data_IF_153818297863
#
_entry.id   IF_153818297863
#
_cell.length_a   1.000
_cell.length_b   1.000
_cell.length_c   1.000
_cell.angle_alpha   90.00
_cell.angle_beta   90.00
_cell.angle_gamma   90.00
#
_symmetry.space_group_name_H-M   'P 1'
#
loop_
_entity.id
_entity.type
_entity.pdbx_description
1 polymer ?
#
# COMPACT_ATOMS: atom_id res chain seq x y z
N UNK A 1 35.44 -17.87 60.39
CA UNK A 1 35.57 -19.12 59.63
C UNK A 1 35.12 -19.22 58.32
N UNK A 2 35.48 -19.13 56.71
CA UNK A 2 36.77 -18.87 56.28
C UNK A 2 36.86 -19.07 55.47
N UNK A 3 37.26 -18.29 54.56
CA UNK A 3 38.48 -18.00 53.13
C UNK A 3 37.72 -18.62 51.72
N UNK A 4 37.53 -18.43 50.97
CA UNK A 4 38.34 -17.69 49.90
C UNK A 4 39.50 -18.74 48.74
N UNK A 5 39.40 -18.39 47.57
CA UNK A 5 40.33 -18.54 46.99
C UNK A 5 40.76 -19.74 45.31
N UNK A 6 39.76 -18.77 44.41
CA UNK A 6 40.28 -19.52 43.05
C UNK A 6 41.46 -20.19 42.10
N UNK A 7 41.06 -20.24 41.05
CA UNK A 7 42.16 -20.16 39.20
C UNK A 7 41.54 -20.10 38.12
N UNK A 8 41.12 -18.95 37.79
CA UNK A 8 42.17 -18.20 36.91
C UNK A 8 43.54 -19.10 36.28
N UNK A 9 42.76 -19.23 34.65
CA UNK A 9 44.32 -18.77 34.09
C UNK A 9 44.35 -19.32 32.20
N UNK A 10 44.39 -18.53 31.36
CA UNK A 10 44.60 -18.34 29.65
C UNK A 10 43.38 -18.32 28.86
N UNK A 11 42.71 -17.57 28.63
CA UNK A 11 43.48 -15.93 28.11
C UNK A 11 44.54 -16.36 26.53
N UNK A 12 43.82 -15.77 25.53
CA UNK A 12 44.34 -15.22 24.50
C UNK A 12 45.83 -16.73 23.90
N UNK A 13 44.98 -16.69 22.54
CA UNK A 13 45.84 -16.66 21.13
C UNK A 13 44.67 -16.44 20.03
N UNK A 14 44.73 -15.15 19.91
CA UNK A 14 45.42 -14.46 18.57
C UNK A 14 44.94 -15.47 17.62
N UNK A 15 44.05 -14.03 16.38
CA UNK A 15 43.88 -14.00 15.12
C UNK A 15 44.98 -13.96 14.58
N UNK A 16 44.90 -14.77 13.11
CA UNK A 16 45.53 -14.02 12.36
C UNK A 16 45.62 -15.51 10.87
N UNK A 17 45.35 -14.95 9.67
CA UNK A 17 45.62 -15.80 8.39
C UNK A 17 44.49 -17.08 8.12
N UNK A 18 43.82 -15.82 7.17
CA UNK A 18 42.89 -16.24 6.00
C UNK A 18 42.99 -15.17 4.88
N UNK A 19 43.79 -14.74 4.63
CA UNK A 19 43.88 -13.85 3.32
C UNK A 19 44.56 -14.16 2.33
N UNK A 20 44.58 -14.37 1.00
CA UNK A 20 45.70 -14.28 -0.07
C UNK A 20 45.97 -15.99 -0.59
N UNK A 21 45.27 -16.40 -1.80
CA UNK A 21 45.92 -17.08 -3.00
C UNK A 21 45.59 -16.82 -4.23
N UNK A 22 46.61 -15.97 -4.05
CA UNK A 22 47.26 -15.59 -5.69
C UNK A 22 48.28 -16.69 -6.89
N UNK A 23 47.47 -17.40 -7.59
CA UNK A 23 48.68 -17.91 -8.55
C UNK A 23 49.91 -17.10 -9.57
N UNK A 24 50.76 -16.95 -8.26
CA UNK A 24 52.62 -16.54 -9.52
C UNK A 24 52.31 -17.59 -10.77
N UNK A 25 52.98 -16.70 -11.89
CA UNK A 25 53.28 -17.05 -13.24
C UNK A 25 54.49 -17.83 -13.30
N UNK A 26 54.70 -18.92 -13.63
CA UNK A 26 56.23 -19.09 -14.04
C UNK A 26 55.94 -18.98 -14.97
N UNK A 27 57.58 -18.76 -15.46
CA UNK A 27 58.49 -18.14 -16.67
C UNK A 27 59.41 -19.33 -16.78
N UNK A 28 59.38 -20.70 -18.01
CA UNK A 28 60.93 -20.54 -18.96
C UNK A 28 60.71 -20.91 -20.05
N UNK A 29 61.81 -20.25 -20.51
CA UNK A 29 62.09 -20.22 -22.12
C UNK A 29 62.29 -21.61 -22.69
N UNK A 30 61.65 -21.88 -23.97
CA UNK A 30 63.00 -22.61 -25.25
C UNK A 30 62.42 -21.82 -26.19
N UNK A 31 63.53 -21.65 -27.50
CA UNK A 31 63.86 -21.14 -28.72
C UNK A 31 63.11 -21.65 -30.15
N UNK A 32 62.75 -20.18 -30.90
CA UNK A 32 62.83 -20.42 -32.41
C UNK A 32 62.07 -21.75 -33.13
N UNK A 33 60.69 -21.61 -33.99
CA UNK A 33 60.54 -21.30 -35.27
C UNK A 33 59.24 -21.08 -35.95
N UNK A 34 59.06 -20.26 -36.61
CA UNK A 34 58.14 -19.63 -37.66
C UNK A 34 56.85 -20.43 -38.01
N UNK A 35 55.62 -19.64 -38.34
CA UNK A 35 54.38 -19.78 -38.21
C UNK A 35 53.39 -20.72 -39.02
N UNK A 36 52.48 -21.37 -38.43
CA UNK A 36 51.18 -21.67 -39.15
C UNK A 36 49.94 -22.09 -38.00
N UNK A 37 48.39 -21.45 -38.81
CA UNK A 37 47.40 -22.17 -38.49
C UNK A 37 46.63 -20.90 -37.58
N UNK A 38 45.97 -19.93 -38.92
CA UNK A 38 44.70 -19.38 -37.69
C UNK A 38 43.99 -20.49 -37.43
N UNK A 39 43.11 -19.62 -35.70
CA UNK A 39 41.95 -19.96 -35.58
C UNK A 39 41.34 -18.50 -35.16
N UNK A 40 40.42 -18.15 -35.89
CA UNK A 40 39.46 -17.10 -35.41
C UNK A 40 38.31 -16.74 -34.81
N UNK A 41 38.49 -16.24 -33.39
CA UNK A 41 36.84 -16.11 -32.69
C UNK A 41 36.32 -14.98 -33.45
N UNK A 42 35.63 -15.78 -34.87
CA UNK A 42 34.67 -14.47 -35.38
C UNK A 42 32.72 -14.90 -34.96
N UNK A 43 33.07 -16.03 -34.13
CA UNK A 43 31.18 -16.27 -33.92
C UNK A 43 30.92 -15.98 -32.42
N UNK A 44 31.75 -15.80 -31.43
CA UNK A 44 31.33 -15.31 -30.14
C UNK A 44 30.66 -13.50 -29.86
N UNK A 45 30.34 -13.23 -30.58
CA UNK A 45 29.94 -11.72 -30.65
C UNK A 45 28.69 -11.37 -31.02
N UNK A 46 28.07 -12.35 -31.83
CA UNK A 46 26.70 -12.40 -32.35
C UNK A 46 25.82 -12.35 -31.03
N UNK A 47 25.86 -13.44 -30.82
CA UNK A 47 24.72 -14.23 -29.44
C UNK A 47 25.31 -13.72 -28.62
N UNK A 48 26.32 -12.80 -27.94
CA UNK A 48 25.92 -11.86 -26.55
C UNK A 48 25.46 -10.57 -26.61
N UNK A 49 26.04 -10.28 -28.25
CA UNK A 49 24.82 -9.03 -28.12
C UNK A 49 23.44 -9.06 -29.04
N UNK A 50 22.89 -10.27 -28.99
CA UNK A 50 21.62 -10.66 -29.52
C UNK A 50 20.82 -10.50 -28.25
N UNK A 51 21.51 -11.48 -26.95
CA UNK A 51 21.14 -11.80 -25.87
C UNK A 51 21.06 -10.27 -25.39
N UNK A 52 22.15 -9.18 -25.11
CA UNK A 52 21.72 -8.09 -24.49
C UNK A 52 20.74 -7.11 -24.95
N UNK A 53 20.76 -6.88 -26.62
CA UNK A 53 19.57 -6.36 -26.71
C UNK A 53 18.13 -6.60 -26.77
N UNK A 54 18.09 -7.90 -26.44
CA UNK A 54 17.11 -9.07 -26.55
C UNK A 54 16.23 -8.42 -25.21
N UNK A 55 17.43 -8.23 -24.28
CA UNK A 55 16.92 -8.15 -22.63
C UNK A 55 16.78 -6.53 -22.16
N UNK A 56 17.44 -5.93 -23.19
CA UNK A 56 17.16 -4.50 -22.99
C UNK A 56 16.10 -4.04 -23.44
N UNK A 57 15.60 -4.69 -24.67
CA UNK A 57 14.56 -4.39 -25.66
C UNK A 57 12.98 -5.14 -24.23
N UNK A 58 13.43 -6.01 -23.82
CA UNK A 58 12.54 -6.77 -23.34
C UNK A 58 12.14 -5.51 -21.51
N UNK A 59 13.07 -5.89 -21.36
CA UNK A 59 12.98 -4.52 -20.17
C UNK A 59 12.24 -3.21 -20.40
N UNK A 60 12.55 -2.49 -21.56
CA UNK A 60 11.97 -1.33 -22.28
C UNK A 60 10.38 -2.02 -22.44
N UNK A 61 10.26 -2.49 -23.09
CA UNK A 61 8.98 -3.54 -23.65
C UNK A 61 7.87 -3.63 -22.19
N UNK A 62 8.23 -4.35 -21.33
CA UNK A 62 7.88 -3.91 -20.09
C UNK A 62 7.66 -3.29 -19.10
N UNK A 63 8.76 -2.46 -19.35
CA UNK A 63 7.80 -0.67 -18.25
C UNK A 63 7.01 -0.28 -19.55
N UNK A 64 7.26 -0.38 -20.55
CA UNK A 64 6.12 0.47 -21.17
C UNK A 64 4.60 -0.34 -21.36
N UNK A 65 4.81 -1.56 -20.76
CA UNK A 65 3.28 -2.48 -21.25
C UNK A 65 2.84 -2.32 -19.41
N UNK A 66 3.74 -1.86 -18.76
CA UNK A 66 3.52 -1.70 -16.79
C UNK A 66 3.09 -0.26 -16.70
N UNK A 67 3.49 1.02 -17.57
CA UNK A 67 2.69 2.38 -17.59
C UNK A 67 1.47 2.06 -18.55
N UNK A 68 1.10 1.21 -19.35
CA UNK A 68 -0.10 1.40 -20.89
C UNK A 68 -1.02 0.68 -19.53
N UNK A 69 -0.44 -0.38 -18.89
CA UNK A 69 -1.48 -1.38 -18.68
C UNK A 69 -2.87 -0.68 -17.45
N UNK A 70 -2.69 0.03 -16.32
CA UNK A 70 -3.67 1.22 -15.92
C UNK A 70 -4.44 2.31 -16.83
N UNK A 71 -3.76 2.58 -17.91
CA UNK A 71 -4.17 3.40 -18.57
C UNK A 71 -5.10 2.53 -19.92
N UNK A 72 -4.97 1.32 -20.32
CA UNK A 72 -5.53 0.73 -20.89
C UNK A 72 -6.60 -0.28 -20.27
N UNK A 73 -6.44 -0.27 -19.12
CA UNK A 73 -7.37 -1.21 -18.08
C UNK A 73 -9.12 0.05 -17.79
N UNK A 74 -8.28 1.05 -17.46
CA UNK A 74 -9.07 1.97 -17.09
C UNK A 74 -10.14 2.23 -18.36
N UNK A 75 -9.42 2.61 -19.73
CA UNK A 75 -10.13 2.51 -20.88
C UNK A 75 -11.13 1.63 -20.71
N UNK A 76 -10.29 0.44 -21.34
CA UNK A 76 -11.50 -0.79 -21.21
C UNK A 76 -12.65 -1.20 -20.37
N UNK A 77 -12.85 -1.08 -19.44
CA UNK A 77 -13.49 -0.84 -18.29
C UNK A 77 -14.78 -0.02 -18.63
N UNK A 78 -14.39 1.41 -18.77
CA UNK A 78 -15.25 2.75 -19.21
C UNK A 78 -15.79 2.22 -20.06
N UNK A 79 -14.91 2.08 -21.81
CA UNK A 79 -15.57 1.55 -23.10
C UNK A 79 -16.68 0.16 -22.45
N UNK A 80 -16.53 -0.85 -21.84
CA UNK A 80 -17.24 -1.90 -21.52
C UNK A 80 -18.37 -1.57 -21.10
N UNK A 81 -18.44 -0.45 -19.72
CA UNK A 81 -19.23 -0.29 -18.82
C UNK A 81 -20.99 0.47 -19.90
N UNK A 82 -20.39 1.71 -20.47
CA UNK A 82 -20.83 2.74 -21.45
C UNK A 82 -21.79 1.77 -22.54
N UNK A 83 -21.35 0.98 -23.41
CA UNK A 83 -21.84 -0.33 -23.79
C UNK A 83 -22.86 -1.21 -23.40
N UNK A 84 -22.59 -1.53 -21.76
CA UNK A 84 -23.76 -2.14 -21.14
C UNK A 84 -24.95 -1.65 -21.08
N UNK A 85 -24.14 -0.39 -20.43
CA UNK A 85 -25.66 0.81 -20.23
C UNK A 85 -26.65 0.64 -21.67
N UNK A 86 -25.79 1.63 -22.79
CA UNK A 86 -26.14 1.65 -23.83
C UNK A 86 -27.42 0.11 -24.49
N UNK A 87 -26.85 -1.50 -24.36
CA UNK A 87 -27.19 -2.10 -24.33
C UNK A 87 -28.61 -2.53 -23.63
N UNK A 88 -28.49 -2.19 -22.34
CA UNK A 88 -30.03 -1.91 -21.64
C UNK A 88 -30.89 -1.29 -22.18
N UNK A 89 -30.28 0.04 -22.72
CA UNK A 89 -31.35 1.27 -23.06
C UNK A 89 -31.64 1.47 -24.44
N UNK A 90 -30.73 0.16 -25.11
CA UNK A 90 -31.14 0.33 -27.00
C UNK A 90 -32.39 -0.07 -27.30
N UNK A 91 -33.51 -0.43 -26.41
CA UNK A 91 -34.48 -0.32 -26.64
C UNK A 91 -35.47 0.78 -26.87
N UNK A 92 -35.05 1.36 -25.55
CA UNK A 92 -36.04 2.91 -25.46
C UNK A 92 -35.36 3.57 -26.14
N UNK A 93 -33.90 3.80 -26.56
CA UNK A 93 -33.21 4.69 -27.78
C UNK A 93 -34.44 4.34 -29.00
N UNK A 94 -34.36 3.35 -29.31
CA UNK A 94 -34.90 2.84 -30.59
C UNK A 94 -36.43 3.12 -31.03
N UNK A 95 -37.15 3.77 -29.59
CA UNK A 95 -38.63 4.31 -29.88
C UNK A 95 -38.72 5.01 -29.75
N UNK A 96 -37.34 6.08 -29.29
CA UNK A 96 -37.55 7.04 -29.40
C UNK A 96 -36.70 7.92 -30.18
N UNK A 97 -36.37 7.26 -31.30
CA UNK A 97 -35.25 7.59 -32.33
C UNK A 97 -34.11 8.59 -32.56
N UNK A 98 -33.41 8.50 -31.54
CA UNK A 98 -32.22 9.32 -30.93
C UNK A 98 -31.21 8.48 -31.25
N UNK A 99 -29.89 8.56 -32.05
CA UNK A 99 -28.93 8.42 -32.15
C UNK A 99 -27.90 9.15 -32.38
N UNK A 100 -27.61 9.37 -31.19
CA UNK A 100 -26.71 10.61 -31.35
C UNK A 100 -25.07 10.05 -30.22
N UNK A 101 -24.07 10.35 -31.29
CA UNK A 101 -22.84 10.07 -30.59
C UNK A 101 -22.69 10.46 -29.12
N UNK A 102 -22.14 9.57 -28.15
CA UNK A 102 -22.42 10.00 -26.83
C UNK A 102 -23.52 10.03 -26.00
N UNK A 103 -24.25 9.58 -26.49
CA UNK A 103 -25.73 9.33 -25.87
C UNK A 103 -25.52 8.49 -24.58
N UNK A 104 -24.51 7.21 -24.66
CA UNK A 104 -24.59 6.44 -23.40
C UNK A 104 -23.29 7.07 -22.80
N UNK A 105 -22.70 7.96 -22.82
CA UNK A 105 -22.30 8.41 -21.54
C UNK A 105 -22.88 9.08 -20.26
N UNK A 106 -24.34 10.03 -21.45
CA UNK A 106 -25.03 10.45 -20.84
C UNK A 106 -26.17 9.72 -19.74
N UNK A 107 -26.42 9.11 -20.48
CA UNK A 107 -27.35 7.98 -20.36
C UNK A 107 -27.18 7.22 -19.21
N UNK A 108 -25.43 6.42 -19.03
CA UNK A 108 -24.59 6.03 -17.99
C UNK A 108 -24.31 6.84 -16.90
N UNK A 109 -23.96 8.00 -16.73
CA UNK A 109 -24.23 9.02 -15.61
C UNK A 109 -25.74 9.12 -15.13
N UNK A 110 -26.25 9.50 -15.98
CA UNK A 110 -27.83 9.93 -15.37
C UNK A 110 -28.44 8.01 -14.82
N UNK A 111 -27.90 6.86 -15.25
CA UNK A 111 -28.20 6.19 -14.11
C UNK A 111 -27.55 5.49 -13.56
N UNK A 112 -26.60 6.25 -13.07
CA UNK A 112 -25.51 5.85 -12.16
C UNK A 112 -26.09 6.41 -11.07
N UNK A 113 -26.62 8.25 -11.25
CA UNK A 113 -27.13 8.82 -10.65
C UNK A 113 -28.67 8.51 -10.01
N UNK A 114 -29.79 7.92 -10.58
CA UNK A 114 -30.99 7.37 -10.83
C UNK A 114 -30.76 6.25 -9.81
N UNK A 115 -29.72 5.04 -9.81
CA UNK A 115 -29.51 4.09 -8.96
C UNK A 115 -28.89 4.55 -7.71
N UNK A 116 -27.93 5.69 -7.70
CA UNK A 116 -27.71 6.28 -6.43
C UNK A 116 -29.17 7.01 -5.48
N UNK A 117 -29.97 7.74 -6.17
CA UNK A 117 -30.98 7.83 -5.61
C UNK A 117 -32.11 7.18 -5.11
N UNK A 118 -32.05 5.68 -5.89
CA UNK A 118 -33.30 4.44 -5.61
C UNK A 118 -32.31 3.63 -4.32
N UNK A 119 -31.33 4.43 -4.21
CA UNK A 119 -30.32 3.19 -3.27
C UNK A 119 -30.36 4.10 -1.89
N UNK A 120 -30.89 5.28 -1.81
CA UNK A 120 -30.45 6.28 -0.38
C UNK A 120 -32.15 5.82 -0.45
N UNK A 121 -33.25 5.44 -1.19
CA UNK A 121 -34.75 5.41 -0.73
C UNK A 121 -34.67 3.99 0.37
N UNK A 122 -35.72 3.61 1.32
CA UNK A 122 -36.17 2.89 1.42
C UNK A 122 -36.27 1.40 0.65
N UNK A 123 -36.83 1.77 -0.33
CA UNK A 123 -37.29 0.97 -1.25
C UNK A 123 -35.82 0.21 -1.39
N UNK A 124 -34.75 0.93 -2.41
CA UNK A 124 -33.32 0.34 -2.26
C UNK A 124 -32.55 -0.46 -1.08
N UNK A 125 -32.85 0.33 0.20
CA UNK A 125 -32.36 -0.47 0.97
C UNK A 125 -32.86 -1.78 1.44
N UNK A 126 -34.15 -1.51 1.53
CA UNK A 126 -34.82 -2.96 0.94
C UNK A 126 -34.88 -3.90 0.26
N UNK A 127 -34.51 -3.74 -0.99
CA UNK A 127 -33.90 -4.36 -2.02
C UNK A 127 -32.81 -4.76 -1.69
N UNK A 128 -31.63 -4.31 -1.30
CA UNK A 128 -30.19 -4.38 -1.42
C UNK A 128 -30.38 -5.42 0.12
N UNK A 129 -31.29 -5.22 1.58
CA UNK A 129 -31.08 -6.31 2.20
C UNK A 129 -31.61 -7.57 1.67
N UNK A 130 -32.48 -7.66 1.16
CA UNK A 130 -32.53 -9.25 0.33
C UNK A 130 -31.90 -9.67 -0.54
N UNK A 131 -30.84 -8.55 -1.72
CA UNK A 131 -29.99 -9.24 -2.39
C UNK A 131 -28.71 -9.66 -1.27
N UNK A 132 -28.57 -9.01 -0.21
CA UNK A 132 -27.38 -9.38 0.66
C UNK A 132 -27.84 -10.27 1.55
N UNK A 133 -29.16 -10.77 1.59
CA UNK A 133 -29.55 -12.02 2.18
C UNK A 133 -29.41 -13.33 1.63
N UNK A 134 -29.49 -13.31 0.10
CA UNK A 134 -29.57 -14.07 -0.89
C UNK A 134 -27.83 -14.45 -1.42
N UNK A 135 -27.03 -13.30 -0.80
CA UNK A 135 -25.52 -13.91 -1.31
C UNK A 135 -25.17 -14.29 -0.19
N UNK A 136 -25.18 -14.23 1.58
CA UNK A 136 -25.26 -14.83 2.36
C UNK A 136 -25.14 -16.07 2.25
N UNK A 137 -26.66 -16.68 1.79
CA UNK A 137 -26.90 -18.20 1.90
C UNK A 137 -25.84 -18.91 0.67
N UNK A 138 -25.03 -18.57 -0.79
CA UNK A 138 -23.89 -18.92 -0.90
C UNK A 138 -22.39 -19.36 -0.16
N UNK A 139 -21.86 -20.41 -0.25
CA UNK A 139 -20.73 -20.65 0.42
C UNK A 139 -19.57 -20.16 0.38
N UNK A 140 -19.55 -19.65 -1.08
CA UNK A 140 -18.07 -18.45 -1.29
C UNK A 140 -18.26 -17.53 -1.57
N UNK A 141 -19.57 -17.46 -2.53
CA UNK A 141 -19.75 -16.08 -2.71
C UNK A 141 -19.81 -14.96 -1.69
N UNK A 142 -20.32 -15.57 -0.45
CA UNK A 142 -20.51 -14.50 0.85
C UNK A 142 -18.99 -14.12 1.00
N UNK A 143 -17.94 -14.75 1.20
CA UNK A 143 -16.73 -14.15 1.33
C UNK A 143 -16.15 -13.25 0.56
N UNK A 144 -16.49 -13.21 -0.65
CA UNK A 144 -15.63 -12.21 -1.47
C UNK A 144 -16.51 -10.32 -1.39
N UNK A 145 -17.90 -11.29 -1.18
CA UNK A 145 -18.96 -10.06 -0.49
C UNK A 145 -19.06 -9.03 0.45
N UNK A 146 -18.58 -10.19 1.72
CA UNK A 146 -18.34 -9.19 2.81
C UNK A 146 -16.90 -8.50 2.66
N UNK A 147 -15.83 -9.10 1.83
CA UNK A 147 -15.00 -8.67 2.08
C UNK A 147 -14.52 -7.43 0.98
N UNK A 148 -15.43 -6.82 -0.06
CA UNK A 148 -15.99 -6.22 -0.88
C UNK A 148 -16.35 -5.02 0.02
N UNK A 149 -17.38 -5.37 0.57
CA UNK A 149 -18.48 -4.72 1.48
C UNK A 149 -17.54 -3.71 1.92
N UNK A 150 -16.59 -5.02 2.96
CA UNK A 150 -16.09 -3.96 4.05
C UNK A 150 -14.84 -2.57 3.54
N UNK A 151 -14.49 -2.96 2.65
CA UNK A 151 -13.58 -1.87 1.70
C UNK A 151 -14.58 -0.86 1.52
N UNK A 152 -15.59 -0.85 1.01
CA UNK A 152 -16.42 0.21 0.58
C UNK A 152 -17.12 0.47 1.79
N UNK A 153 -17.34 0.19 3.07
CA UNK A 153 -17.90 0.46 4.05
C UNK A 153 -16.48 1.64 4.96
N UNK A 154 -15.90 1.22 4.46
CA UNK A 154 -14.33 2.04 5.46
C UNK A 154 -14.28 3.40 4.70
N UNK A 155 -14.30 3.01 3.49
CA UNK A 155 -14.44 4.42 2.47
C UNK A 155 -15.37 5.39 2.19
N UNK A 156 -16.45 5.08 2.77
CA UNK A 156 -18.42 5.71 3.00
C UNK A 156 -18.26 7.18 3.65
N UNK A 157 -18.10 8.01 3.02
CA UNK A 157 -17.94 9.52 4.08
C UNK A 157 -19.18 9.76 4.94
N UNK A 158 -20.55 8.76 4.95
CA UNK A 158 -21.98 8.95 5.57
C UNK A 158 -22.10 8.29 6.17
N UNK A 159 -21.62 7.61 7.17
CA UNK A 159 -21.95 6.69 8.10
C UNK A 159 -21.17 6.99 9.59
N UNK A 160 -22.13 7.95 10.34
CA UNK A 160 -21.87 8.29 11.67
C UNK A 160 -21.24 7.03 12.80
N UNK A 161 -21.06 6.16 12.27
CA UNK A 161 -20.18 5.10 12.59
C UNK A 161 -19.11 5.04 12.22
N UNK A 162 -18.33 5.73 12.67
CA UNK A 162 -16.86 6.39 11.75
C UNK A 162 -15.60 4.80 12.48
N UNK A 163 -15.60 4.00 11.43
CA UNK A 163 -14.61 3.03 11.79
C UNK A 163 -13.00 3.81 11.69
N UNK A 164 -13.41 4.49 11.16
CA UNK A 164 -11.53 5.25 10.90
C UNK A 164 -12.01 7.11 11.33
N UNK A 165 -11.47 7.54 12.45
CA UNK A 165 -12.30 8.77 12.51
C UNK A 165 -11.02 9.48 11.52
N UNK A 166 -9.67 9.16 12.04
CA UNK A 166 -8.70 10.06 12.06
C UNK A 166 -7.65 8.97 11.85
N UNK A 167 -6.58 9.60 11.38
CA UNK A 167 -4.92 9.16 11.12
C UNK A 167 -4.35 9.31 12.65
N UNK A 168 -3.72 8.61 12.99
CA UNK A 168 -3.03 8.78 14.40
C UNK A 168 -1.71 8.06 14.01
N UNK A 169 -0.60 8.89 14.72
CA UNK A 169 1.16 7.95 14.98
C UNK A 169 0.80 7.66 16.20
N UNK A 170 1.10 6.95 17.15
CA UNK A 170 1.75 6.31 18.45
C UNK A 170 2.88 5.67 18.73
N UNK A 171 3.14 5.96 20.24
CA UNK A 171 4.62 5.64 20.47
C UNK A 171 4.69 3.62 20.36
N UNK A 172 5.54 3.31 19.54
CA UNK A 172 5.91 1.93 19.48
C UNK A 172 6.56 1.58 20.53
N UNK A 173 6.58 0.03 21.11
CA UNK A 173 6.84 0.06 22.50
C UNK A 173 8.57 0.22 22.68
N UNK A 174 9.23 0.33 21.40
CA UNK A 174 10.76 0.90 21.33
C UNK A 174 10.83 2.17 21.63
N UNK A 175 12.06 3.31 22.30
CA UNK A 175 11.78 4.38 22.13
C UNK A 175 12.70 4.70 20.86
N UNK A 176 11.78 5.76 20.34
CA UNK A 176 11.95 6.09 18.88
C UNK A 176 11.68 5.67 17.89
N UNK A 177 10.68 4.83 18.04
CA UNK A 177 9.89 4.19 17.24
C UNK A 177 8.25 4.13 17.41
N UNK A 178 7.78 4.42 16.00
CA UNK A 178 6.51 5.21 15.78
C UNK A 178 5.72 3.95 15.07
N UNK A 179 4.42 3.86 15.15
CA UNK A 179 3.30 2.95 14.70
C UNK A 179 1.97 3.99 14.20
N UNK A 180 2.18 3.59 12.64
CA UNK A 180 0.99 4.53 11.93
C UNK A 180 -0.49 3.91 11.95
N UNK A 181 -1.49 4.28 12.47
CA UNK A 181 -3.03 3.83 12.31
C UNK A 181 -3.63 5.00 11.99
N UNK A 182 -5.52 4.40 12.86
CA UNK A 182 -6.10 4.84 12.53
C UNK A 182 -6.94 4.93 14.00
N UNK A 183 -7.77 5.53 14.49
CA UNK A 183 -8.42 6.32 15.07
C UNK A 183 -10.05 5.37 14.99
N UNK A 184 -10.15 4.60 15.98
CA UNK A 184 -11.70 3.99 15.68
C UNK A 184 -12.52 4.51 16.41
N UNK A 185 -12.27 4.52 17.48
CA UNK A 185 -13.26 4.99 18.59
C UNK A 185 -12.27 5.96 19.49
N UNK A 186 -13.32 6.45 20.66
CA UNK A 186 -12.81 6.75 22.02
C UNK A 186 -14.21 6.36 22.85
N UNK A 187 -13.15 6.13 24.21
CA UNK A 187 -13.73 5.36 25.02
C UNK A 187 -13.42 5.98 26.60
N UNK A 188 -13.98 6.31 27.22
CA UNK A 188 -14.01 6.37 28.68
C UNK A 188 -13.95 5.43 29.47
N UNK A 189 -12.46 5.02 30.09
CA UNK A 189 -11.98 4.47 31.22
C UNK A 189 -12.41 4.64 32.21
N UNK A 190 -13.72 4.58 33.03
CA UNK A 190 -13.95 4.29 34.59
C UNK A 190 -13.37 3.93 35.41
N UNK A 191 -11.86 4.05 36.31
CA UNK A 191 -10.89 3.87 37.35
C UNK A 191 -11.80 4.59 38.77
N UNK A 192 -11.94 3.77 39.69
CA UNK A 192 -11.46 4.48 41.09
C UNK A 192 -10.65 5.52 40.92
N UNK A 193 -9.92 5.91 40.58
CA UNK A 193 -9.26 6.83 41.03
C UNK A 193 -9.13 8.18 39.59
N UNK A 194 -10.46 7.97 39.10
CA UNK A 194 -11.37 8.84 37.79
C UNK A 194 -11.09 8.73 36.49
N UNK A 195 -11.85 9.28 35.49
CA UNK A 195 -12.20 8.64 34.29
C UNK A 195 -11.12 9.20 33.33
N UNK A 196 -11.12 8.12 32.43
CA UNK A 196 -9.72 8.29 31.64
C UNK A 196 -10.32 8.24 30.17
N UNK A 197 -10.18 9.30 29.57
CA UNK A 197 -10.01 9.32 28.07
C UNK A 197 -9.53 8.55 27.07
N UNK A 198 -9.79 7.51 26.50
CA UNK A 198 -8.77 6.65 25.95
C UNK A 198 -9.30 6.89 24.78
N UNK A 199 -7.91 7.13 22.98
CA UNK A 199 -8.36 6.63 21.85
C UNK A 199 -8.00 5.02 21.64
N UNK A 200 -9.35 4.42 20.79
CA UNK A 200 -8.76 3.45 20.38
C UNK A 200 -7.98 3.57 18.92
N UNK A 201 -6.50 3.16 18.73
CA UNK A 201 -5.76 3.01 17.84
C UNK A 201 -5.61 1.70 17.22
N UNK A 202 -6.45 1.48 16.13
CA UNK A 202 -5.94 0.21 15.07
C UNK A 202 -4.77 0.36 14.43
N UNK A 203 -3.81 -0.33 14.10
CA UNK A 203 -2.54 -0.29 13.83
C UNK A 203 -2.50 -1.42 12.55
N UNK A 204 -2.76 -1.35 11.72
CA UNK A 204 -3.19 -2.19 10.71
C UNK A 204 -1.51 -3.04 10.25
N UNK A 205 -1.83 -4.13 9.75
CA UNK A 205 -0.01 -4.88 9.36
C UNK A 205 -0.10 -4.12 7.32
N UNK A 206 0.25 -5.28 6.85
CA UNK A 206 0.28 -5.01 5.79
C UNK A 206 -1.00 -5.67 4.91
N UNK A 207 -2.06 -6.34 5.35
CA UNK A 207 -3.18 -5.98 5.30
C UNK A 207 -4.17 -5.41 5.89
N UNK A 208 -5.25 -4.30 5.50
CA UNK A 208 -6.34 -3.46 6.13
C UNK A 208 -6.54 -4.34 6.90
N UNK A 209 -7.42 -5.22 7.03
CA UNK A 209 -8.30 -5.89 8.15
C UNK A 209 -7.64 -6.14 8.96
N UNK A 210 -6.31 -6.77 8.80
CA UNK A 210 -5.24 -7.49 10.27
C UNK A 210 -4.34 -6.45 10.90
N UNK A 211 -4.85 -6.20 12.27
CA UNK A 211 -4.09 -5.39 12.85
C UNK A 211 -4.00 -5.49 14.17
N UNK A 212 -3.43 -4.72 15.36
CA UNK A 212 -3.53 -4.87 16.74
C UNK A 212 -4.11 -3.53 16.94
N UNK A 213 -4.80 -3.30 17.94
CA UNK A 213 -5.63 -2.13 18.41
C UNK A 213 -4.69 -1.80 19.78
N UNK A 214 -4.99 -0.77 20.15
CA UNK A 214 -3.81 -0.18 21.01
C UNK A 214 -5.24 0.97 22.14
N UNK A 215 -5.45 0.90 22.79
CA UNK A 215 -6.20 2.06 23.81
C UNK A 215 -5.02 2.78 24.60
N UNK A 216 -4.79 3.90 23.85
CA UNK A 216 -4.27 4.91 24.00
C UNK A 216 -4.49 6.18 25.11
N UNK A 217 -4.17 7.16 25.81
CA UNK A 217 -4.86 8.36 26.11
C UNK A 217 -4.65 9.24 25.01
N UNK A 218 -5.05 10.07 25.14
CA UNK A 218 -5.57 11.27 23.96
C UNK A 218 -4.40 11.95 23.57
N UNK A 219 -3.79 12.11 25.21
CA UNK A 219 -2.63 12.99 25.00
C UNK A 219 -1.54 12.53 24.23
N UNK A 220 -1.33 10.75 23.97
CA UNK A 220 -0.23 10.67 24.00
C UNK A 220 -0.26 10.10 22.11
N UNK A 221 -0.96 10.36 21.36
CA UNK A 221 -2.01 10.25 20.25
C UNK A 221 -1.37 11.61 19.29
N UNK A 222 -0.48 11.15 18.35
CA UNK A 222 -0.05 11.94 17.88
C UNK A 222 -1.11 12.04 16.19
N UNK A 223 -1.49 13.55 15.63
CA UNK A 223 -2.43 13.40 15.04
C UNK A 223 -2.00 14.32 13.58
N UNK A 224 -1.84 13.60 12.67
CA UNK A 224 -1.04 14.23 11.81
C UNK A 224 -1.93 14.54 10.54
N UNK A 225 -1.76 15.48 10.03
CA UNK A 225 -2.48 16.31 8.61
C UNK A 225 -2.36 15.40 7.42
N UNK A 226 -3.12 14.63 8.17
CA UNK A 226 -3.72 13.52 6.56
C UNK A 226 -4.89 13.24 6.91
N UNK A 227 -5.36 12.89 5.55
CA UNK A 227 -6.49 12.71 5.19
C UNK A 227 -6.63 10.92 5.28
N UNK A 228 -7.93 10.05 6.75
CA UNK A 228 -8.24 8.95 6.47
C UNK A 228 -7.67 7.89 5.00
N UNK A 229 -8.28 8.46 3.55
CA UNK A 229 -7.23 7.99 2.20
C UNK A 229 -6.19 8.20 2.43
N UNK A 230 -5.23 9.07 2.43
CA UNK A 230 -4.07 9.35 2.31
C UNK A 230 -3.62 8.35 3.25
N UNK A 231 -4.20 8.03 4.63
CA UNK A 231 -3.77 6.96 5.47
C UNK A 231 -3.95 5.36 4.79
N UNK A 232 -4.65 5.13 4.21
CA UNK A 232 -5.33 3.68 3.37
C UNK A 232 -4.42 3.71 2.56
N UNK A 233 -3.92 4.42 1.24
CA UNK A 233 -2.63 4.97 0.48
C UNK A 233 -1.03 4.07 1.15
N UNK A 234 -0.99 4.83 2.32
CA UNK A 234 0.40 5.06 3.05
C UNK A 234 0.61 3.07 3.40
N UNK A 235 -1.04 2.56 3.50
CA UNK A 235 -0.48 1.41 4.46
C UNK A 235 -0.59 0.35 3.39
N UNK A 236 -1.52 0.83 1.97
CA UNK A 236 -1.82 -0.26 0.71
C UNK A 236 -0.14 -0.40 0.29
N UNK A 237 0.38 0.51 0.18
CA UNK A 237 1.41 0.57 -0.77
C UNK A 237 2.47 0.23 0.50
N UNK A 238 2.42 -0.09 1.77
CA UNK A 238 4.01 -0.57 2.28
C UNK A 238 4.39 0.36 3.03
N UNK A 239 4.24 1.84 2.76
CA UNK A 239 4.74 2.92 3.22
C UNK A 239 5.38 3.51 2.13
N UNK A 240 5.57 3.14 0.84
CA UNK A 240 5.83 4.25 -0.05
C UNK A 240 5.59 5.02 -0.32
N UNK A 241 3.73 5.49 -0.12
CA UNK A 241 3.26 6.75 -0.60
C UNK A 241 3.68 7.02 0.90
N UNK A 242 4.54 7.12 1.61
CA UNK A 242 4.49 8.27 3.20
C UNK A 242 5.08 9.27 2.68
N UNK A 243 4.63 10.79 2.89
CA UNK A 243 4.86 11.66 2.36
C UNK A 243 6.18 11.98 3.08
N UNK A 244 7.02 13.14 2.36
CA UNK A 244 8.48 13.26 3.75
C UNK A 244 8.53 13.98 4.63
N UNK A 245 7.45 15.23 4.91
CA UNK A 245 7.13 15.90 6.09
C UNK A 245 5.95 15.25 6.51
N UNK A 246 5.59 15.21 7.97
CA UNK A 246 4.11 14.94 8.36
C UNK A 246 4.35 15.96 9.28
N UNK A 247 3.25 17.50 9.18
CA UNK A 247 2.62 18.33 9.63
C UNK A 247 1.70 17.51 10.69
N UNK A 248 1.35 18.19 12.22
CA UNK A 248 0.49 17.81 13.03
C UNK A 248 -0.75 18.75 13.09
N UNK A 249 -1.92 18.28 12.97
CA UNK A 249 -2.99 19.06 12.97
C UNK A 249 -3.36 20.02 14.54
N UNK A 250 -2.42 20.28 15.23
CA UNK A 250 -2.21 20.61 16.99
C UNK A 250 -0.93 20.62 17.44
N UNK A 251 -0.20 21.95 17.18
CA UNK A 251 0.57 22.85 18.13
C UNK A 251 -0.21 23.96 17.75
N UNK A 252 -0.76 24.56 18.79
CA UNK A 252 -0.61 25.81 18.68
C UNK A 252 0.58 26.31 19.81
N UNK A 253 1.21 26.56 18.92
CA UNK A 253 2.74 27.50 18.96
C UNK A 253 1.97 28.64 19.64
N UNK A 254 2.40 28.91 20.88
CA UNK A 254 2.24 30.63 21.67
C UNK A 254 4.01 30.47 20.66
N UNK A 255 3.55 31.65 19.84
CA UNK A 255 4.68 32.46 19.33
C UNK A 255 5.08 33.08 20.85
N UNK A 256 6.26 32.88 21.13
CA UNK A 256 6.91 33.90 22.17
C UNK A 256 7.16 35.06 21.50
N UNK A 257 6.95 35.93 21.81
CA UNK A 257 6.61 37.11 21.55
C UNK A 257 8.53 37.55 21.77
N UNK A 258 9.20 37.77 21.17
CA UNK A 258 10.39 38.08 20.47
C UNK A 258 10.91 39.94 20.55
N UNK A 259 10.31 40.02 21.43
CA UNK A 259 10.17 42.06 22.56
C UNK A 259 11.66 41.78 23.63
N UNK A 260 12.32 42.72 23.79
CA UNK A 260 13.29 42.73 24.68
C UNK A 260 14.62 42.22 24.41
N UNK A 261 15.57 42.47 23.04
CA UNK A 261 16.95 43.05 23.61
C UNK A 261 17.48 44.35 22.62
N UNK A 262 17.27 45.33 22.55
CA UNK A 262 18.29 45.87 22.32
C UNK A 262 17.62 47.82 22.22
#
# INVERSE_FOLDING_TARGET
MGDEKSTIVMASRESRDRELLIPVSDFVHDDSSKPSSSSSPRHAGHETFYKFVRSWASKKFMTGCVILFPIAITFYVTWWFIHFVDGFFSPIYNQLGIDIFGLGFITSLTFIFLIGVFMSSWLGASVLALGEWFIKRMPFVRHIYNASKQISSAISPDQKSQAFKEVAIIRHPRIGEYAFGFITSSVILQSYSGDEELCCVYVPTNHLYIGDIFLINTKDVIRPNLSVREGIEIVVSGGMSMPQILSTVDTRLPLESRSDRS
#
